data_IF_848292582928
#
_entry.id   IF_848292582928
#
_cell.length_a   1.000
_cell.length_b   1.000
_cell.length_c   1.000
_cell.angle_alpha   90.00
_cell.angle_beta   90.00
_cell.angle_gamma   90.00
#
_symmetry.space_group_name_H-M   'P 1'
#
loop_
_entity.id
_entity.type
_entity.pdbx_description
1 polymer ?
#
# COMPACT_ATOMS: atom_id res chain seq x y z
N UNK A 1 -27.11 -3.51 -31.29
CA UNK A 1 -26.30 -4.83 -30.58
C UNK A 1 -25.11 -5.00 -30.23
N UNK A 2 -24.26 -3.52 -30.02
CA UNK A 2 -23.00 -3.57 -29.72
C UNK A 2 -22.43 -3.23 -28.60
N UNK A 3 -23.68 -2.78 -27.55
CA UNK A 3 -23.13 -2.00 -26.37
C UNK A 3 -22.71 -3.17 -25.48
N UNK A 4 -23.68 -3.95 -25.01
CA UNK A 4 -23.37 -5.00 -23.86
C UNK A 4 -22.14 -5.93 -23.91
N UNK A 5 -21.62 -6.15 -25.07
CA UNK A 5 -20.35 -7.05 -25.18
C UNK A 5 -19.43 -6.25 -24.59
N UNK A 6 -19.13 -4.71 -25.02
CA UNK A 6 -18.40 -3.77 -24.69
C UNK A 6 -18.25 -3.60 -23.22
N UNK A 7 -19.66 -3.41 -22.36
CA UNK A 7 -19.91 -2.96 -21.33
C UNK A 7 -19.49 -4.98 -20.38
N UNK A 8 -19.76 -5.44 -21.20
CA UNK A 8 -19.20 -7.03 -20.40
C UNK A 8 -17.51 -7.18 -20.17
N UNK A 9 -16.71 -6.40 -20.78
CA UNK A 9 -15.57 -6.77 -21.32
C UNK A 9 -15.12 -6.24 -19.86
N UNK A 10 -15.35 -4.84 -19.92
CA UNK A 10 -14.95 -3.49 -19.15
C UNK A 10 -15.54 -4.37 -17.78
N UNK A 11 -16.30 -4.93 -17.43
CA UNK A 11 -17.18 -4.84 -16.19
C UNK A 11 -15.86 -6.43 -15.58
N UNK A 12 -15.46 -7.47 -16.66
CA UNK A 12 -14.25 -8.33 -16.24
C UNK A 12 -13.15 -7.81 -16.23
N UNK A 13 -13.17 -6.67 -17.02
CA UNK A 13 -11.56 -6.26 -16.34
C UNK A 13 -11.71 -5.52 -15.09
N UNK A 14 -12.24 -4.16 -14.43
CA UNK A 14 -12.66 -3.63 -13.77
C UNK A 14 -12.46 -4.80 -12.64
N UNK A 15 -13.23 -6.15 -12.24
CA UNK A 15 -12.88 -7.47 -11.10
C UNK A 15 -11.66 -7.81 -11.62
N UNK A 16 -10.84 -7.79 -12.50
CA UNK A 16 -10.09 -8.72 -12.22
C UNK A 16 -8.73 -7.66 -12.00
N UNK A 17 -8.94 -6.29 -12.16
CA UNK A 17 -8.14 -5.23 -12.05
C UNK A 17 -8.72 -5.41 -9.90
N UNK A 18 -9.01 -5.07 -9.72
CA UNK A 18 -9.75 -5.03 -8.66
C UNK A 18 -9.14 -5.86 -7.84
N UNK A 19 -9.20 -7.34 -8.06
CA UNK A 19 -8.98 -8.45 -7.19
C UNK A 19 -7.37 -8.37 -7.07
N UNK A 20 -6.58 -8.21 -8.55
CA UNK A 20 -5.15 -8.23 -8.66
C UNK A 20 -4.50 -7.09 -7.53
N UNK A 21 -5.27 -6.06 -7.66
CA UNK A 21 -4.40 -5.31 -6.54
C UNK A 21 -5.09 -4.98 -5.44
N UNK A 22 -5.73 -5.66 -5.14
CA UNK A 22 -5.78 -6.24 -3.27
C UNK A 22 -5.48 -7.50 -2.63
N UNK A 23 -4.25 -8.19 -2.99
CA UNK A 23 -4.09 -9.73 -3.41
C UNK A 23 -2.72 -9.05 -2.10
N UNK A 24 -2.87 -9.66 -0.85
CA UNK A 24 -1.66 -8.98 0.10
C UNK A 24 -0.56 -10.39 0.03
N UNK A 25 -0.92 -11.55 -0.94
CA UNK A 25 0.26 -12.41 -1.00
C UNK A 25 0.25 -12.49 -3.18
N UNK A 26 1.22 -12.93 -3.42
CA UNK A 26 1.58 -12.91 -4.79
C UNK A 26 0.29 -14.52 -5.33
N UNK A 27 -0.35 -14.09 -6.22
CA UNK A 27 -1.56 -15.12 -6.53
C UNK A 27 -1.61 -15.30 -8.20
N UNK A 28 -1.54 -16.79 -8.32
CA UNK A 28 -1.23 -17.08 -9.89
C UNK A 28 -2.99 -16.76 -10.36
N UNK A 29 -2.41 -17.12 -11.78
CA UNK A 29 -3.74 -16.38 -12.76
C UNK A 29 -5.28 -17.12 -12.70
N UNK A 30 -4.91 -18.01 -11.82
CA UNK A 30 -5.90 -19.11 -12.02
C UNK A 30 -6.54 -18.55 -10.49
N UNK A 31 -6.24 -18.21 -9.25
CA UNK A 31 -6.46 -18.01 -8.36
C UNK A 31 -7.58 -16.54 -8.49
N UNK A 32 -6.77 -15.57 -9.21
CA UNK A 32 -7.30 -14.22 -9.51
C UNK A 32 -8.66 -14.44 -10.52
N UNK A 33 -8.33 -15.22 -11.45
CA UNK A 33 -9.64 -15.82 -11.96
C UNK A 33 -10.74 -16.01 -11.58
N UNK A 34 -10.66 -16.93 -10.29
CA UNK A 34 -11.52 -17.57 -9.91
C UNK A 34 -12.30 -16.29 -8.65
N UNK A 35 -11.71 -15.76 -8.18
CA UNK A 35 -12.19 -14.76 -7.57
C UNK A 35 -12.64 -13.68 -8.36
N UNK A 36 -12.18 -13.17 -9.47
CA UNK A 36 -12.85 -12.51 -10.25
C UNK A 36 -13.74 -12.52 -11.13
N UNK A 37 -14.26 -14.19 -10.89
CA UNK A 37 -15.30 -14.81 -11.59
C UNK A 37 -15.24 -14.88 -13.25
N UNK A 38 -14.07 -15.21 -14.23
CA UNK A 38 -12.97 -15.13 -15.27
C UNK A 38 -12.89 -16.62 -15.76
N UNK A 39 -12.90 -16.79 -16.84
CA UNK A 39 -11.84 -17.61 -17.37
C UNK A 39 -9.98 -17.40 -17.31
N UNK A 40 -9.58 -18.02 -16.89
CA UNK A 40 -8.63 -18.36 -16.73
C UNK A 40 -7.34 -17.38 -17.51
N UNK A 41 -7.36 -17.89 -19.58
CA UNK A 41 -7.12 -16.76 -19.60
C UNK A 41 -7.51 -15.78 -19.99
N UNK A 42 -7.99 -15.31 -19.91
CA UNK A 42 -8.73 -13.95 -19.67
C UNK A 42 -7.97 -13.19 -18.63
N UNK A 43 -8.01 -13.75 -17.44
CA UNK A 43 -7.38 -13.21 -16.34
C UNK A 43 -6.00 -12.89 -16.77
N UNK A 44 -5.13 -14.02 -17.54
CA UNK A 44 -3.54 -14.10 -17.65
C UNK A 44 -3.30 -13.13 -18.72
N UNK A 45 -4.82 -13.07 -19.94
CA UNK A 45 -4.19 -11.75 -20.83
C UNK A 45 -3.76 -10.59 -19.86
N UNK A 46 -4.84 -10.32 -19.15
CA UNK A 46 -5.14 -8.89 -18.59
C UNK A 46 -3.76 -8.79 -17.46
N UNK A 47 -3.72 -9.67 -16.78
CA UNK A 47 -2.53 -9.86 -15.87
C UNK A 47 -0.97 -9.53 -16.23
N UNK A 48 -0.61 -9.78 -17.46
CA UNK A 48 0.40 -9.25 -18.49
C UNK A 48 0.09 -8.13 -18.91
N UNK A 49 -0.86 -7.13 -19.28
CA UNK A 49 -1.22 -6.10 -19.76
C UNK A 49 -1.10 -4.84 -18.29
N UNK A 50 -1.14 -5.41 -17.52
CA UNK A 50 -1.50 -4.84 -15.77
C UNK A 50 0.61 -4.90 -15.44
N UNK A 51 0.86 -5.74 -15.86
CA UNK A 51 2.93 -5.92 -15.79
C UNK A 51 3.30 -4.95 -16.91
N UNK A 52 2.63 -5.45 -18.41
CA UNK A 52 3.31 -3.98 -18.86
C UNK A 52 2.93 -2.65 -18.31
N UNK A 53 2.31 -2.26 -18.21
CA UNK A 53 2.22 -1.23 -17.44
C UNK A 53 2.25 -0.96 -15.87
N UNK A 54 3.22 -1.71 -15.31
CA UNK A 54 4.09 -1.76 -14.44
C UNK A 54 2.93 -1.13 -13.03
N UNK A 55 1.86 -1.74 -12.92
CA UNK A 55 0.99 -1.72 -11.79
C UNK A 55 0.77 -3.29 -11.34
N UNK A 56 1.20 -4.20 -11.78
CA UNK A 56 1.63 -6.01 -11.17
C UNK A 56 2.81 -6.03 -11.51
N UNK A 57 3.68 -6.71 -10.87
CA UNK A 57 5.04 -7.38 -10.30
C UNK A 57 4.37 -8.80 -10.44
N UNK A 58 5.89 -9.49 -11.15
CA UNK A 58 5.21 -11.27 -11.14
C UNK A 58 6.56 -11.70 -10.25
N UNK A 59 6.48 -12.84 -9.69
CA UNK A 59 7.39 -13.77 -8.96
C UNK A 59 7.30 -14.86 -9.30
N UNK A 60 8.56 -16.32 -9.75
CA UNK A 60 8.26 -17.55 -9.50
C UNK A 60 7.76 -18.33 -8.49
N UNK A 61 6.48 -18.99 -8.66
CA UNK A 61 6.43 -20.08 -7.62
C UNK A 61 6.39 -21.35 -7.71
N UNK A 62 7.44 -22.38 -7.97
CA UNK A 62 7.52 -23.29 -8.58
C UNK A 62 7.76 -22.86 -10.27
N UNK A 63 6.68 -23.95 -10.72
CA UNK A 63 6.25 -23.66 -12.48
C UNK A 63 5.16 -22.65 -12.70
N UNK A 64 4.87 -22.03 -11.69
CA UNK A 64 3.52 -20.92 -11.78
C UNK A 64 3.82 -19.40 -11.74
N UNK A 65 3.52 -18.74 -12.65
CA UNK A 65 3.91 -17.38 -12.31
C UNK A 65 3.00 -16.72 -11.84
N UNK A 66 3.06 -16.15 -10.14
CA UNK A 66 2.04 -15.39 -9.48
C UNK A 66 2.78 -13.67 -9.93
N UNK A 67 1.35 -13.27 -9.99
CA UNK A 67 1.14 -11.66 -9.54
C UNK A 67 0.71 -11.41 -8.24
N UNK A 68 1.24 -10.15 -8.19
CA UNK A 68 1.11 -9.17 -7.11
C UNK A 68 0.82 -7.38 -7.48
N UNK A 69 0.53 -6.66 -6.42
CA UNK A 69 0.85 -5.22 -6.73
C UNK A 69 2.14 -5.03 -6.61
N UNK A 70 2.56 -3.96 -7.68
CA UNK A 70 3.90 -3.61 -8.09
C UNK A 70 4.31 -2.77 -6.57
N UNK A 71 5.28 -3.02 -6.27
CA UNK A 71 5.59 -2.34 -5.04
C UNK A 71 6.00 -0.47 -4.89
N UNK A 72 6.60 -0.10 -5.98
CA UNK A 72 7.23 0.62 -6.56
C UNK A 72 5.70 1.67 -6.81
N UNK A 73 4.67 0.98 -7.87
CA UNK A 73 3.76 2.23 -8.09
C UNK A 73 3.03 2.08 -6.85
N UNK A 74 2.80 1.09 -5.95
CA UNK A 74 1.61 1.19 -4.54
C UNK A 74 2.35 2.70 -4.16
N UNK A 75 4.00 2.62 -3.39
CA UNK A 75 4.49 3.56 -2.76
C UNK A 75 3.85 5.05 -3.29
N UNK A 76 4.23 5.31 -4.68
CA UNK A 76 4.02 6.73 -4.95
C UNK A 76 2.57 6.85 -5.26
N UNK A 77 1.50 5.64 -5.23
CA UNK A 77 0.06 6.15 -5.66
C UNK A 77 -0.08 6.26 -4.15
N UNK A 78 0.38 6.02 -3.44
CA UNK A 78 0.21 6.70 -1.54
C UNK A 78 0.74 7.68 -1.56
N UNK A 79 2.00 8.49 -2.14
CA UNK A 79 1.94 9.88 -1.80
C UNK A 79 1.26 10.40 -3.01
N UNK A 80 1.00 10.18 -3.84
CA UNK A 80 -0.08 11.13 -4.98
C UNK A 80 -1.42 11.00 -3.74
N UNK A 81 -1.65 10.44 -3.35
CA UNK A 81 -3.10 10.31 -2.74
C UNK A 81 -3.10 11.33 -1.49
N UNK A 82 -2.01 11.30 -0.39
CA UNK A 82 -1.61 12.11 0.63
C UNK A 82 -1.39 13.54 0.19
N UNK A 83 -0.83 13.55 -0.86
CA UNK A 83 -0.42 15.15 -1.62
C UNK A 83 -2.08 15.42 -2.50
N UNK A 84 -3.07 14.95 -2.66
CA UNK A 84 -4.09 15.08 -3.66
C UNK A 84 -4.89 15.35 -2.16
N UNK A 85 -5.05 15.03 -1.13
CA UNK A 85 -6.14 14.77 -0.25
C UNK A 85 -5.81 15.81 0.79
N UNK A 86 -4.54 15.75 1.41
CA UNK A 86 -3.92 17.05 2.30
C UNK A 86 -2.73 17.97 2.04
N UNK A 87 -3.15 19.36 2.45
CA UNK A 87 -2.37 19.91 2.43
C UNK A 87 -1.28 19.76 3.31
N UNK A 88 0.26 20.28 2.55
CA UNK A 88 1.59 20.52 3.32
C UNK A 88 1.88 20.54 4.52
N UNK A 89 0.50 21.63 4.97
CA UNK A 89 0.70 22.14 7.06
C UNK A 89 0.09 20.62 7.67
N UNK A 90 -1.34 20.10 6.82
CA UNK A 90 -1.93 19.25 7.64
C UNK A 90 -1.18 17.74 7.82
N UNK A 91 -0.50 17.18 6.41
CA UNK A 91 1.01 16.48 6.40
C UNK A 91 1.93 16.95 7.51
N UNK A 92 2.76 18.06 7.61
CA UNK A 92 3.45 17.90 8.87
C UNK A 92 2.91 18.25 9.87
N UNK A 93 1.60 18.46 9.89
CA UNK A 93 1.10 18.14 11.97
C UNK A 93 0.60 16.95 11.63
N UNK A 94 0.39 16.23 11.52
CA UNK A 94 0.43 14.39 11.09
C UNK A 94 1.77 13.95 11.39
N UNK A 95 2.61 14.26 10.68
CA UNK A 95 3.94 14.04 10.85
C UNK A 95 4.51 14.49 12.54
N UNK A 96 3.91 15.12 12.88
CA UNK A 96 4.21 15.97 14.31
C UNK A 96 3.59 14.89 15.36
N UNK A 97 2.21 14.58 14.96
CA UNK A 97 1.34 13.64 16.25
C UNK A 97 2.16 12.48 16.02
N UNK A 98 2.46 11.37 14.99
CA UNK A 98 2.67 10.31 14.74
C UNK A 98 4.35 10.23 15.24
N UNK A 99 5.00 11.22 15.77
CA UNK A 99 6.41 11.30 16.17
C UNK A 99 6.32 11.73 17.75
N UNK A 100 5.13 12.40 18.03
CA UNK A 100 4.37 12.44 19.49
C UNK A 100 4.29 10.80 20.54
N UNK A 101 3.58 10.52 19.35
CA UNK A 101 3.08 8.87 19.50
C UNK A 101 3.83 8.42 19.73
N UNK A 102 4.75 8.06 19.05
CA UNK A 102 6.13 7.41 18.94
C UNK A 102 7.23 7.73 20.66
N UNK A 103 7.42 8.96 20.91
CA UNK A 103 8.22 9.42 21.74
C UNK A 103 7.39 8.75 23.19
N UNK A 104 5.77 9.10 23.62
CA UNK A 104 5.03 8.16 24.56
C UNK A 104 5.63 6.91 24.52
N UNK A 105 5.48 5.81 23.73
CA UNK A 105 6.07 4.66 23.72
C UNK A 105 7.84 4.40 24.10
N UNK A 106 8.26 5.41 23.45
CA UNK A 106 9.93 5.06 23.90
C UNK A 106 9.89 5.72 25.42
N UNK A 107 9.41 6.53 26.13
CA UNK A 107 9.17 6.95 27.51
C UNK A 107 8.82 6.19 28.37
N UNK A 108 7.56 5.59 27.84
CA UNK A 108 7.14 4.87 28.53
C UNK A 108 7.46 2.93 29.56
N UNK A 109 8.18 2.81 27.83
CA UNK A 109 8.51 1.13 28.18
C UNK A 109 10.53 1.51 28.25
N UNK A 110 10.63 2.56 28.11
CA UNK A 110 12.80 2.34 28.16
C UNK A 110 13.02 2.46 27.04
N UNK A 111 12.38 2.23 26.15
CA UNK A 111 13.30 1.45 24.80
C UNK A 111 12.97 2.38 23.61
N UNK A 112 14.13 2.53 22.36
CA UNK A 112 14.65 2.93 21.41
C UNK A 112 13.52 2.56 20.34
N UNK A 113 12.93 1.62 20.12
CA UNK A 113 12.43 0.50 18.84
C UNK A 113 11.41 -0.23 19.34
N UNK A 114 10.60 -0.68 18.23
CA UNK A 114 9.70 -1.22 18.33
C UNK A 114 10.48 -3.09 18.47
N UNK A 115 11.46 -3.11 17.61
CA UNK A 115 11.97 -4.35 18.38
C UNK A 115 12.74 -4.88 19.79
N UNK A 116 13.27 -3.48 20.30
CA UNK A 116 13.45 -3.66 21.65
C UNK A 116 11.77 -3.58 22.45
N UNK A 117 10.74 -2.83 22.35
CA UNK A 117 9.76 -3.07 22.97
C UNK A 117 9.14 -4.73 23.04
N UNK A 118 9.32 -5.42 21.78
CA UNK A 118 8.97 -6.54 21.47
C UNK A 118 9.95 -7.71 21.77
N UNK A 119 11.33 -7.30 22.35
CA UNK A 119 12.05 -8.42 23.29
C UNK A 119 11.47 -8.67 24.74
N UNK A 120 11.05 -6.90 25.34
CA UNK A 120 10.64 -7.08 26.81
C UNK A 120 9.40 -8.09 26.90
N UNK A 121 8.88 -8.93 25.77
CA UNK A 121 7.76 -9.65 26.28
C UNK A 121 7.74 -10.77 26.43
N UNK A 122 9.20 -10.97 26.85
CA UNK A 122 9.66 -12.12 27.73
C UNK A 122 10.00 -11.99 28.92
N UNK A 123 10.07 -10.93 29.43
CA UNK A 123 9.86 -10.73 30.85
C UNK A 123 9.04 -11.33 31.88
N UNK A 124 9.02 -11.22 32.54
CA UNK A 124 8.68 -11.71 34.02
C UNK A 124 7.30 -10.91 33.91
N UNK A 125 6.73 -10.59 33.31
CA UNK A 125 5.21 -9.82 33.32
C UNK A 125 4.08 -10.21 33.28
N UNK A 126 2.69 -9.93 33.73
CA UNK A 126 1.92 -10.41 33.16
C UNK A 126 1.32 -10.93 32.25
N UNK A 127 0.30 -11.74 31.21
CA UNK A 127 -0.06 -12.18 30.41
C UNK A 127 -1.01 -10.94 29.47
N UNK A 128 -1.52 -10.07 30.27
CA UNK A 128 -2.09 -8.85 29.92
C UNK A 128 -0.89 -8.07 29.26
N UNK A 129 0.16 -7.69 29.92
CA UNK A 129 0.83 -6.52 29.58
C UNK A 129 1.64 -7.28 28.36
N UNK A 130 1.70 -8.62 28.38
CA UNK A 130 2.90 -8.68 27.29
C UNK A 130 1.88 -9.05 25.55
N UNK A 131 0.71 -8.94 25.98
CA UNK A 131 -0.09 -8.41 25.13
C UNK A 131 -0.20 -6.61 24.67
N UNK A 132 -0.16 -5.98 25.24
CA UNK A 132 -0.17 -4.97 25.51
C UNK A 132 1.37 -4.37 24.45
N UNK A 133 2.23 -4.76 25.15
CA UNK A 133 3.44 -4.43 24.51
C UNK A 133 3.37 -5.29 22.87
N UNK A 134 2.93 -6.19 22.68
CA UNK A 134 3.13 -6.44 21.11
C UNK A 134 2.03 -5.38 20.53
N UNK A 135 0.98 -5.11 20.97
CA UNK A 135 0.10 -4.53 20.01
C UNK A 135 1.25 -2.98 20.07
N UNK A 136 1.35 -3.00 20.97
CA UNK A 136 2.10 -1.03 20.83
C UNK A 136 3.41 -1.41 19.98
N UNK A 137 3.80 -1.91 20.05
CA UNK A 137 4.99 -2.58 19.07
C UNK A 137 4.47 -2.41 17.46
N UNK A 138 3.26 -3.35 17.39
CA UNK A 138 3.30 -3.51 16.23
C UNK A 138 2.32 -1.97 15.42
N UNK A 139 1.76 -1.10 16.12
CA UNK A 139 1.38 0.10 15.97
C UNK A 139 2.63 0.57 15.76
N UNK A 140 3.68 0.71 16.73
CA UNK A 140 4.81 1.31 16.47
C UNK A 140 5.39 2.05 15.19
N UNK A 141 5.45 -0.08 14.89
CA UNK A 141 6.08 -0.14 13.40
C UNK A 141 5.23 0.40 12.64
N UNK A 142 4.09 0.32 12.23
CA UNK A 142 3.01 0.77 11.60
C UNK A 142 3.18 2.36 11.33
N UNK A 143 3.22 3.58 12.60
CA UNK A 143 3.39 4.49 12.74
C UNK A 143 5.26 5.23 12.09
N UNK A 144 5.78 4.26 12.77
CA UNK A 144 7.34 4.46 11.57
C UNK A 144 7.12 4.39 9.89
N UNK A 145 6.55 3.55 9.29
CA UNK A 145 6.28 3.23 8.04
C UNK A 145 5.52 4.62 7.33
N UNK A 146 4.10 5.06 8.18
CA UNK A 146 3.00 6.20 7.98
C UNK A 146 4.31 7.29 7.87
N UNK A 147 4.68 7.54 8.79
CA UNK A 147 5.48 8.73 9.01
C UNK A 147 7.33 8.67 8.19
N UNK A 148 7.31 7.22 7.59
CA UNK A 148 8.17 7.71 6.48
C UNK A 148 7.50 8.28 5.06
N UNK A 149 6.37 7.54 4.79
CA UNK A 149 5.84 8.02 3.63
C UNK A 149 4.83 9.73 3.64
N UNK A 150 4.39 9.95 4.57
CA UNK A 150 4.04 11.26 5.00
C UNK A 150 5.64 12.55 4.92
N UNK A 151 6.46 11.78 5.38
CA UNK A 151 7.71 12.67 5.44
C UNK A 151 8.10 13.00 3.64
N UNK A 152 8.14 12.05 2.61
CA UNK A 152 8.48 11.75 1.60
C UNK A 152 7.15 12.33 0.88
N UNK A 153 6.18 12.46 1.31
CA UNK A 153 5.15 13.45 0.63
C UNK A 153 5.22 14.96 0.56
N UNK A 154 5.64 14.87 2.16
CA UNK A 154 5.89 16.65 2.35
C UNK A 154 7.02 17.25 1.16
N UNK A 155 8.09 16.36 1.24
CA UNK A 155 9.19 16.63 0.28
C UNK A 155 9.04 16.70 -1.24
N UNK A 156 8.27 16.27 -1.35
CA UNK A 156 7.98 15.92 -2.90
C UNK A 156 6.54 16.57 -3.41
N UNK A 157 5.86 17.32 -2.36
CA UNK A 157 4.71 18.21 -2.56
C UNK A 157 4.75 18.90 -3.65
N UNK A 158 5.53 20.03 -3.19
CA UNK A 158 5.74 21.43 -4.17
C UNK A 158 6.02 20.68 -6.26
N UNK A 159 7.02 19.77 -5.82
CA UNK A 159 7.64 18.89 -7.34
C UNK A 159 6.14 18.17 -7.92
N UNK A 160 5.18 17.60 -7.28
CA UNK A 160 4.01 17.04 -7.95
C UNK A 160 2.87 18.43 -8.04
N UNK A 161 2.64 19.19 -7.12
CA UNK A 161 1.48 20.22 -7.60
C UNK A 161 2.51 21.08 -8.70
N UNK A 162 3.65 21.60 -9.00
CA UNK A 162 4.04 22.30 -10.37
C UNK A 162 4.29 20.96 -11.14
N UNK A 163 4.45 19.81 -11.37
CA UNK A 163 4.13 19.01 -12.22
C UNK A 163 2.43 18.36 -12.82
N UNK A 164 1.80 18.83 -12.25
CA UNK A 164 0.23 18.76 -12.16
C UNK A 164 0.21 20.57 -13.24
N UNK A 165 0.61 21.05 -12.29
CA UNK A 165 -0.14 22.60 -13.28
C UNK A 165 0.35 22.47 -14.31
N UNK A 166 2.49 22.06 -14.63
CA UNK A 166 2.51 21.97 -16.30
C UNK A 166 1.81 21.37 -17.05
N UNK A 167 1.19 19.86 -16.54
CA UNK A 167 0.39 19.50 -17.26
C UNK A 167 -1.03 19.79 -17.93
N UNK A 168 -1.48 20.41 -16.96
CA UNK A 168 -2.99 21.49 -17.24
C UNK A 168 -2.71 22.49 -18.39
N UNK A 169 -1.61 23.18 -18.13
CA UNK A 169 -0.82 24.47 -19.09
C UNK A 169 -0.79 23.91 -20.31
N UNK A 170 -0.08 22.39 -20.33
CA UNK A 170 0.27 22.45 -21.97
C UNK A 170 -0.85 21.67 -22.27
N UNK A 171 -2.29 21.19 -21.89
CA UNK A 171 -3.08 20.62 -22.10
C UNK A 171 -3.99 21.57 -22.99
N UNK A 172 -4.21 22.79 -22.62
CA UNK A 172 -5.13 24.02 -22.69
C UNK A 172 -4.74 24.49 -23.90
#
# INVERSE_FOLDING_TARGET
>A
MSDSRTTDHTAKLARIREVAMTVREAKNAGEIADAAGVARNTAEKYLTQLVEADKLATIQRGRETCYYPDPVTQYFDQIRDLTTDHTKDELTAELEAIRDDIDEWKETYDVESADELRATVGDDIPASERRQRRHDADDWDYYEHQAMLIKQAIQLYDTIEATRENRLASAN
#
